data_IF_470912242698
#
_entry.id   IF_470912242698
#
_cell.length_a   1.000
_cell.length_b   1.000
_cell.length_c   1.000
_cell.angle_alpha   90.00
_cell.angle_beta   90.00
_cell.angle_gamma   90.00
#
_symmetry.space_group_name_H-M   'P 1'
#
loop_
_entity.id
_entity.type
_entity.pdbx_description
1 polymer ?
#
# COMPACT_ATOMS: atom_id res chain seq x y z
N UNK A 1 -5.41 16.23 -28.33
CA UNK A 1 -4.44 17.01 -27.03
C UNK A 1 -3.93 16.13 -26.46
N UNK A 2 -2.67 15.95 -26.15
CA UNK A 2 -1.71 15.45 -25.66
C UNK A 2 -1.73 16.00 -24.28
N UNK A 3 -1.95 15.68 -23.46
CA UNK A 3 -1.19 16.02 -21.81
C UNK A 3 -0.44 15.98 -21.21
N UNK A 4 0.58 17.06 -21.33
CA UNK A 4 1.83 17.08 -20.70
C UNK A 4 1.64 17.00 -19.43
N UNK A 5 1.73 15.62 -18.81
CA UNK A 5 1.60 15.27 -16.97
C UNK A 5 3.22 15.96 -17.11
N UNK A 6 3.33 17.15 -15.77
CA UNK A 6 3.95 17.81 -15.50
C UNK A 6 5.56 17.03 -14.49
N UNK A 7 6.47 16.34 -14.76
CA UNK A 7 7.49 15.85 -14.00
C UNK A 7 8.04 17.35 -13.99
N UNK A 8 7.68 17.68 -12.66
CA UNK A 8 8.83 18.77 -12.75
C UNK A 8 10.06 18.12 -11.66
N UNK A 9 11.11 18.24 -11.65
CA UNK A 9 12.00 18.40 -10.82
C UNK A 9 12.13 18.64 -9.22
N UNK A 10 11.27 17.78 -8.66
CA UNK A 10 11.32 17.83 -7.58
C UNK A 10 12.37 16.77 -6.10
N UNK A 11 12.56 15.63 -7.19
CA UNK A 11 13.18 14.33 -6.46
C UNK A 11 14.28 14.95 -6.13
N UNK A 12 15.29 16.21 -5.85
CA UNK A 12 16.20 16.85 -5.79
C UNK A 12 16.26 16.95 -3.99
N UNK A 13 15.09 17.47 -3.20
CA UNK A 13 14.55 17.42 -2.43
C UNK A 13 15.11 16.45 -1.34
N UNK A 14 14.81 15.28 -1.33
CA UNK A 14 15.17 14.01 -0.74
C UNK A 14 17.07 13.86 -0.58
N UNK A 15 17.75 14.11 -1.25
CA UNK A 15 18.91 14.00 -0.86
C UNK A 15 19.34 14.37 0.68
N UNK A 16 18.95 15.37 1.50
CA UNK A 16 18.89 15.13 3.50
C UNK A 16 18.05 14.68 3.67
N UNK A 17 18.88 13.28 4.22
CA UNK A 17 18.85 12.77 5.73
C UNK A 17 18.34 13.29 6.24
N UNK A 18 17.07 13.71 6.99
CA UNK A 18 16.59 14.30 8.07
C UNK A 18 16.03 12.95 8.73
N UNK A 19 17.10 12.75 9.90
CA UNK A 19 16.47 11.86 11.01
C UNK A 19 15.44 12.75 11.59
N UNK A 20 14.10 12.15 11.07
CA UNK A 20 12.82 12.74 12.05
C UNK A 20 13.06 12.07 13.17
N UNK A 21 13.60 12.77 14.51
CA UNK A 21 13.01 12.31 15.65
C UNK A 21 12.06 12.51 16.18
N UNK A 22 11.32 11.38 16.73
CA UNK A 22 9.91 11.09 17.48
C UNK A 22 9.91 11.89 18.90
N UNK A 23 9.46 13.20 18.65
CA UNK A 23 9.31 13.88 19.69
C UNK A 23 9.08 13.55 20.74
N UNK A 24 8.78 13.40 21.92
CA UNK A 24 8.27 12.65 23.49
C UNK A 24 6.78 13.59 23.54
N UNK A 25 6.91 15.29 23.11
CA UNK A 25 5.48 15.88 23.55
C UNK A 25 5.58 17.15 22.03
N UNK A 26 4.43 16.69 21.40
CA UNK A 26 4.41 17.65 20.71
C UNK A 26 2.99 17.86 20.22
N UNK A 27 2.33 19.74 19.74
CA UNK A 27 1.06 19.52 19.70
C UNK A 27 1.39 20.35 18.10
N UNK A 28 0.56 19.75 17.16
CA UNK A 28 0.10 20.19 16.07
C UNK A 28 -0.93 21.45 16.22
N UNK A 29 -0.82 22.66 15.56
CA UNK A 29 -1.80 23.60 15.91
C UNK A 29 -2.42 24.70 14.29
N UNK A 30 -3.59 24.66 14.09
CA UNK A 30 -3.95 25.74 13.37
C UNK A 30 -4.36 24.96 11.77
N UNK A 31 -4.36 23.74 12.39
CA UNK A 31 -4.26 22.79 10.69
C UNK A 31 -5.92 22.56 10.58
N UNK A 32 -6.34 22.02 9.26
CA UNK A 32 -7.31 21.99 9.17
C UNK A 32 -7.27 20.10 9.25
N UNK A 33 -7.71 19.21 10.07
CA UNK A 33 -7.32 18.11 10.62
C UNK A 33 -8.66 17.05 10.08
N UNK A 34 -7.89 16.17 9.29
CA UNK A 34 -9.40 15.22 9.23
C UNK A 34 -9.56 13.95 10.03
N UNK A 35 -10.85 14.37 10.92
CA UNK A 35 -10.97 13.82 12.06
C UNK A 35 -12.36 12.90 12.27
N UNK A 36 -12.39 11.76 12.51
CA UNK A 36 -13.99 11.29 11.84
C UNK A 36 -14.65 11.36 10.74
N UNK A 37 -13.96 10.78 9.93
CA UNK A 37 -14.41 11.19 8.56
C UNK A 37 -14.47 12.49 8.09
N UNK A 38 -14.58 13.60 8.45
CA UNK A 38 -14.71 14.86 8.09
C UNK A 38 -13.30 15.70 8.25
N UNK A 39 -13.43 17.05 7.70
CA UNK A 39 -12.13 18.16 8.09
C UNK A 39 -12.80 19.05 8.88
N UNK A 40 -12.11 19.04 9.91
CA UNK A 40 -12.22 20.05 11.30
C UNK A 40 -11.45 20.89 11.55
N UNK A 41 -11.06 22.34 12.03
CA UNK A 41 -10.35 23.05 12.81
C UNK A 41 -9.50 22.37 14.09
N UNK A 42 -8.67 21.53 14.26
CA UNK A 42 -8.39 20.93 15.37
C UNK A 42 -6.97 20.77 15.65
N UNK A 43 -6.32 20.86 16.91
CA UNK A 43 -4.79 20.47 17.01
C UNK A 43 -5.14 19.22 17.64
N UNK A 44 -4.07 18.71 17.39
CA UNK A 44 -3.38 17.70 17.52
C UNK A 44 -2.40 17.25 18.25
N UNK A 45 -2.46 16.66 19.83
CA UNK A 45 -1.54 16.72 20.48
C UNK A 45 -0.70 15.16 20.59
N UNK A 46 0.68 14.96 20.17
CA UNK A 46 1.61 13.63 20.10
C UNK A 46 2.28 13.85 21.27
N UNK A 47 1.57 12.42 22.14
CA UNK A 47 3.02 12.35 23.23
C UNK A 47 3.28 10.85 22.70
N UNK A 48 4.49 10.23 23.37
CA UNK A 48 5.29 8.73 22.93
C UNK A 48 4.94 8.32 21.36
N UNK A 49 4.79 9.33 20.66
CA UNK A 49 4.42 8.70 18.85
C UNK A 49 3.19 8.38 18.94
N UNK A 50 2.50 8.72 20.04
CA UNK A 50 0.39 8.23 19.41
C UNK A 50 0.01 9.64 19.59
N UNK A 51 -1.28 9.76 19.22
CA UNK A 51 -2.01 10.68 19.33
C UNK A 51 -2.61 10.87 20.88
N UNK A 52 -2.51 11.86 21.67
CA UNK A 52 -2.57 11.88 22.71
C UNK A 52 -4.40 12.59 23.04
N UNK A 53 -4.42 13.93 22.45
CA UNK A 53 -5.80 14.43 22.52
C UNK A 53 -5.88 15.24 20.72
N UNK A 54 -7.08 15.57 20.67
CA UNK A 54 -7.72 16.05 20.01
C UNK A 54 -8.30 17.28 19.57
N UNK A 55 -8.57 18.34 19.70
CA UNK A 55 -9.50 19.54 19.26
C UNK A 55 -8.68 21.06 19.60
N UNK A 56 -9.61 21.66 20.74
CA UNK A 56 -8.97 23.18 20.91
C UNK A 56 -8.00 23.36 21.63
N UNK A 57 -6.58 23.52 21.91
CA UNK A 57 -6.03 22.69 22.85
C UNK A 57 -4.78 23.86 23.27
N UNK A 58 -4.66 23.91 24.37
CA UNK A 58 -3.65 24.94 24.80
C UNK A 58 -2.16 24.12 24.80
N UNK A 59 -0.93 24.94 24.63
CA UNK A 59 0.17 24.27 24.89
C UNK A 59 0.58 24.20 26.19
N UNK A 60 1.00 22.86 26.47
CA UNK A 60 1.78 22.56 27.82
C UNK A 60 3.38 22.94 27.84
N UNK A 61 3.73 23.45 29.34
CA UNK A 61 5.37 23.62 29.62
C UNK A 61 6.09 22.75 28.79
N UNK A 62 7.23 23.33 27.53
CA UNK A 62 7.98 22.22 26.77
C UNK A 62 7.56 21.49 25.70
N UNK A 63 6.41 22.03 25.77
CA UNK A 63 5.87 20.84 24.18
C UNK A 63 6.12 21.38 23.00
N UNK A 64 6.67 21.23 22.28
CA UNK A 64 7.25 21.24 20.92
C UNK A 64 5.88 21.94 20.25
N UNK A 65 5.68 23.03 19.72
CA UNK A 65 4.49 23.25 18.78
C UNK A 65 5.10 23.32 16.90
N UNK A 66 3.83 23.02 16.54
CA UNK A 66 3.87 22.53 15.11
C UNK A 66 3.17 23.39 14.50
N UNK A 67 3.40 24.77 13.93
CA UNK A 67 2.36 25.14 13.11
C UNK A 67 1.84 24.78 11.73
N UNK A 68 0.77 23.91 11.32
CA UNK A 68 0.05 23.64 10.33
C UNK A 68 -0.64 24.50 10.15
N UNK A 69 -0.81 25.97 10.11
CA UNK A 69 -1.88 26.78 9.31
C UNK A 69 -2.00 26.74 7.66
N UNK A 70 -3.06 26.68 6.66
CA UNK A 70 -3.17 26.52 5.50
C UNK A 70 -2.94 25.03 5.71
N UNK A 71 -2.86 24.25 5.86
CA UNK A 71 -2.26 22.68 5.74
C UNK A 71 -3.32 21.72 6.24
N UNK A 72 -3.74 20.92 5.34
CA UNK A 72 -4.74 19.31 5.73
C UNK A 72 -3.34 18.48 6.49
N UNK A 73 -4.26 18.19 7.95
CA UNK A 73 -3.24 17.77 8.71
C UNK A 73 -4.58 15.94 8.05
N UNK A 74 -3.43 15.10 7.84
CA UNK A 74 -4.16 13.95 7.62
C UNK A 74 -3.68 12.87 8.77
N UNK A 75 -4.41 11.81 8.82
CA UNK A 75 -3.48 10.85 9.66
C UNK A 75 -2.27 10.18 8.14
N UNK A 76 -1.50 9.38 8.99
CA UNK A 76 -0.63 8.44 8.31
C UNK A 76 -1.20 7.96 7.04
N UNK A 77 -0.45 7.71 6.12
CA UNK A 77 -0.31 6.68 5.20
C UNK A 77 -0.27 5.64 5.72
N UNK A 78 -1.32 4.38 5.23
CA UNK A 78 -0.46 2.67 5.15
C UNK A 78 -1.12 2.44 3.39
N UNK A 79 0.33 1.52 3.30
CA UNK A 79 0.39 1.29 2.17
C UNK A 79 0.48 -0.81 2.17
N UNK A 80 -0.53 -1.44 2.02
CA UNK A 80 -0.28 -3.25 2.10
C UNK A 80 0.08 -3.77 1.15
N UNK A 81 0.86 -2.75 -0.23
CA UNK A 81 1.16 -3.54 -1.12
C UNK A 81 2.38 -2.43 -1.83
N UNK A 82 3.49 -3.31 -1.70
CA UNK A 82 4.66 -2.43 -1.35
C UNK A 82 5.99 -3.50 -1.86
N UNK A 83 6.38 -3.42 -2.99
CA UNK A 83 7.93 -4.28 -3.36
C UNK A 83 9.41 -3.81 -2.57
N UNK A 84 9.37 -2.68 -2.91
CA UNK A 84 10.66 -1.49 -2.90
C UNK A 84 10.14 -0.14 -2.84
N UNK A 85 11.44 0.67 -2.08
CA UNK A 85 11.76 2.46 -2.28
C UNK A 85 12.76 3.05 -2.15
N UNK A 86 13.12 3.68 -3.03
CA UNK A 86 14.41 4.17 -2.84
C UNK A 86 15.72 3.40 -2.78
N UNK A 87 15.71 2.63 -3.56
CA UNK A 87 16.80 1.11 -3.92
C UNK A 87 16.74 0.38 -3.23
N UNK A 88 15.85 0.26 -1.89
CA UNK A 88 15.92 -0.76 -0.88
C UNK A 88 14.67 -1.68 -1.59
N UNK A 89 14.88 -3.33 -1.44
CA UNK A 89 14.00 -4.22 -1.75
C UNK A 89 14.14 -5.19 -0.69
N UNK A 90 12.11 -5.05 -0.40
CA UNK A 90 12.28 -6.35 0.68
C UNK A 90 12.61 -7.88 0.81
N UNK A 91 13.03 -8.23 -0.90
CA UNK A 91 13.58 -9.77 -1.16
C UNK A 91 14.64 -9.62 -1.03
N UNK A 92 15.78 -8.46 -0.53
CA UNK A 92 16.86 -8.40 -0.05
C UNK A 92 17.48 -8.29 1.71
N UNK A 93 16.11 -8.83 2.05
CA UNK A 93 16.03 -9.04 3.93
C UNK A 93 16.20 -7.56 4.68
N UNK A 94 16.47 -7.96 5.71
CA UNK A 94 16.82 -6.82 7.17
C UNK A 94 16.75 -5.67 6.95
N UNK A 95 18.12 -5.75 6.17
CA UNK A 95 18.50 -4.32 5.96
C UNK A 95 17.92 -3.52 5.07
N UNK A 96 17.67 -4.29 4.22
CA UNK A 96 16.38 -3.26 2.83
C UNK A 96 15.35 -2.79 3.56
N UNK A 97 14.64 -3.92 4.43
CA UNK A 97 13.32 -3.67 5.04
C UNK A 97 13.55 -2.27 5.97
N UNK A 98 14.29 -2.31 6.62
CA UNK A 98 14.70 -0.79 7.81
C UNK A 98 15.30 -0.33 7.04
N UNK A 99 15.81 0.05 5.50
CA UNK A 99 15.71 1.22 4.88
C UNK A 99 14.55 1.69 4.22
N UNK A 100 13.58 0.76 3.87
CA UNK A 100 12.13 1.16 3.41
C UNK A 100 11.36 1.58 4.39
N UNK A 101 11.41 1.17 5.65
CA UNK A 101 10.77 1.77 6.90
C UNK A 101 11.25 3.25 7.25
N UNK A 102 12.58 2.97 7.43
CA UNK A 102 12.72 4.71 7.48
C UNK A 102 12.45 5.48 6.25
N UNK A 103 12.71 5.46 4.91
CA UNK A 103 12.30 5.59 3.82
C UNK A 103 11.19 6.58 3.58
N UNK A 104 10.13 5.70 3.73
CA UNK A 104 8.80 5.23 3.55
C UNK A 104 8.34 6.71 4.60
N UNK A 105 8.59 6.19 6.26
CA UNK A 105 8.13 7.68 7.10
C UNK A 105 8.15 9.23 6.60
N UNK A 106 9.24 8.99 5.68
CA UNK A 106 9.69 10.50 5.34
C UNK A 106 8.49 11.07 4.28
N UNK A 107 8.00 10.40 3.43
CA UNK A 107 6.84 10.45 2.62
C UNK A 107 5.18 10.47 3.01
N UNK A 108 5.53 10.17 4.27
CA UNK A 108 4.00 10.35 5.07
C UNK A 108 3.34 9.00 5.38
N UNK A 109 3.98 7.80 4.81
CA UNK A 109 3.61 6.46 5.31
C UNK A 109 4.12 6.06 7.12
N UNK A 110 3.11 5.82 7.56
CA UNK A 110 2.98 5.37 9.04
C UNK A 110 2.95 4.01 9.15
N UNK A 111 2.06 3.28 8.34
CA UNK A 111 2.82 1.42 7.98
C UNK A 111 2.62 1.35 6.95
N UNK A 112 3.15 -0.62 6.59
CA UNK A 112 2.76 -0.31 5.37
C UNK A 112 3.22 -2.39 5.49
N UNK A 113 2.79 -3.12 4.44
CA UNK A 113 2.90 -4.59 4.29
C UNK A 113 4.31 -4.60 3.27
N UNK A 114 5.38 -5.07 3.50
CA UNK A 114 6.27 -5.57 2.55
C UNK A 114 5.76 -6.37 1.50
N UNK A 115 5.67 -6.50 0.47
CA UNK A 115 5.39 -7.46 -0.93
C UNK A 115 6.56 -8.06 -1.47
N UNK A 116 6.64 -9.59 -1.20
CA UNK A 116 7.49 -10.79 -2.05
C UNK A 116 6.93 -10.56 -3.19
N UNK A 117 8.07 -10.98 -3.89
CA UNK A 117 8.11 -10.98 -5.79
C UNK A 117 8.05 -12.67 -5.55
N UNK A 118 7.77 -13.30 -6.95
CA UNK A 118 8.01 -14.55 -7.18
C UNK A 118 9.26 -15.43 -7.27
N UNK A 119 9.83 -16.05 -6.11
CA UNK A 119 11.22 -16.42 -6.15
C UNK A 119 11.04 -18.12 -5.58
N UNK A 120 12.26 -18.65 -5.58
CA UNK A 120 12.13 -19.75 -5.42
C UNK A 120 12.36 -20.04 -3.64
N UNK A 121 11.63 -21.22 -2.95
CA UNK A 121 11.09 -21.87 -1.55
C UNK A 121 11.86 -20.95 -0.78
N UNK A 122 13.26 -20.84 -0.78
CA UNK A 122 14.19 -20.75 -0.06
C UNK A 122 14.79 -18.84 0.02
N UNK A 123 14.60 -18.95 -1.36
CA UNK A 123 14.59 -16.73 -1.01
C UNK A 123 13.20 -16.17 -0.39
N UNK A 124 12.17 -16.81 -0.79
CA UNK A 124 11.14 -16.50 -0.09
C UNK A 124 10.86 -16.39 1.49
N UNK A 125 11.66 -17.52 2.08
CA UNK A 125 11.81 -17.94 3.11
C UNK A 125 13.13 -16.73 3.73
N UNK A 126 13.97 -16.41 3.30
CA UNK A 126 14.87 -15.92 3.20
C UNK A 126 14.08 -13.81 3.33
N UNK A 127 13.83 -13.50 2.38
CA UNK A 127 12.65 -12.82 2.44
C UNK A 127 11.92 -12.43 3.60
N UNK A 128 10.88 -13.29 3.69
CA UNK A 128 10.36 -13.87 4.76
C UNK A 128 10.93 -13.26 6.02
N UNK A 129 12.26 -13.84 6.08
CA UNK A 129 12.47 -13.90 7.99
C UNK A 129 13.32 -12.37 7.88
N UNK A 130 13.58 -12.00 7.22
CA UNK A 130 14.14 -10.70 6.96
C UNK A 130 12.74 -9.60 7.09
N UNK A 131 11.75 -9.64 7.00
CA UNK A 131 10.71 -9.16 7.10
C UNK A 131 10.00 -9.23 8.73
N UNK A 132 9.95 -10.72 9.45
CA UNK A 132 9.86 -11.26 10.63
C UNK A 132 10.86 -10.13 11.43
N UNK A 133 12.37 -10.50 10.92
CA UNK A 133 12.99 -9.67 12.44
C UNK A 133 13.02 -8.10 12.27
N UNK A 134 12.29 -7.62 11.16
CA UNK A 134 11.67 -6.20 11.53
C UNK A 134 10.07 -6.04 12.01
N UNK A 135 9.62 -7.23 12.11
CA UNK A 135 8.29 -6.95 12.62
C UNK A 135 8.66 -6.82 14.38
N UNK A 136 9.60 -7.98 14.71
CA UNK A 136 9.76 -8.47 16.10
C UNK A 136 10.83 -7.07 16.67
N UNK A 137 11.76 -6.52 15.98
CA UNK A 137 11.96 -5.63 16.37
C UNK A 137 12.34 -4.00 15.36
N UNK A 138 11.01 -3.33 15.67
CA UNK A 138 10.57 -2.20 14.51
C UNK A 138 11.70 -1.37 14.41
N UNK A 139 11.73 -0.29 13.46
CA UNK A 139 12.90 0.85 13.55
C UNK A 139 11.95 1.63 14.56
N UNK A 140 12.79 2.67 15.54
CA UNK A 140 12.35 3.50 16.03
C UNK A 140 12.05 4.82 15.39
N UNK A 141 12.44 4.80 14.41
CA UNK A 141 12.36 6.11 13.32
C UNK A 141 11.67 5.76 12.49
N UNK A 142 10.96 4.96 12.24
CA UNK A 142 10.82 4.23 10.51
C UNK A 142 9.03 3.80 10.47
N UNK A 143 8.26 3.75 9.57
CA UNK A 143 7.26 3.12 9.28
C UNK A 143 6.62 2.18 9.61
N UNK A 144 5.72 1.90 10.69
CA UNK A 144 5.84 0.11 11.14
C UNK A 144 5.46 -0.72 9.74
N UNK A 145 6.15 -1.80 9.77
CA UNK A 145 6.29 -3.11 9.51
C UNK A 145 5.14 -4.27 10.18
N UNK A 146 4.14 -3.91 9.11
CA UNK A 146 2.69 -4.66 9.69
C UNK A 146 2.77 -6.33 9.66
N UNK A 147 3.62 -7.12 9.10
CA UNK A 147 3.96 -7.80 8.53
C UNK A 147 4.35 -8.55 6.74
N UNK A 148 4.50 -9.03 6.69
CA UNK A 148 4.71 -9.51 4.87
C UNK A 148 3.17 -9.77 4.51
N UNK A 149 2.99 -8.95 2.78
CA UNK A 149 2.37 -9.46 1.45
C UNK A 149 3.16 -10.64 0.68
N UNK A 150 2.86 -12.24 0.78
CA UNK A 150 3.27 -12.92 -0.25
C UNK A 150 2.60 -12.47 -1.29
N UNK A 151 2.73 -12.26 -2.49
CA UNK A 151 2.44 -11.82 -3.63
C UNK A 151 2.28 -13.53 -4.75
N UNK A 152 3.67 -14.60 -4.21
CA UNK A 152 3.06 -15.86 -5.40
C UNK A 152 3.56 -16.50 -4.12
N UNK A 153 3.96 -18.24 -4.64
CA UNK A 153 3.55 -17.90 -5.80
C UNK A 153 2.73 -18.47 -6.80
N UNK A 154 1.35 -18.62 -6.13
CA UNK A 154 0.23 -19.48 -6.49
C UNK A 154 -0.55 -18.17 -7.35
N UNK A 155 -0.13 -18.21 -8.58
CA UNK A 155 -0.60 -17.31 -9.90
C UNK A 155 -0.91 -17.91 -10.99
N UNK A 156 -1.56 -17.45 -12.04
CA UNK A 156 -2.00 -18.25 -13.09
C UNK A 156 -0.78 -17.65 -13.91
N UNK A 157 -0.21 -18.64 -14.91
CA UNK A 157 1.10 -18.26 -15.71
C UNK A 157 0.69 -17.28 -16.79
N UNK A 158 -0.45 -17.04 -17.50
CA UNK A 158 -1.04 -16.54 -18.32
C UNK A 158 -0.85 -14.75 -18.24
N UNK A 159 -1.33 -14.76 -16.75
CA UNK A 159 -1.30 -13.45 -15.95
C UNK A 159 0.09 -12.90 -15.00
N UNK A 160 0.84 -13.59 -15.30
CA UNK A 160 1.85 -13.90 -14.14
C UNK A 160 2.48 -12.36 -14.18
N UNK A 161 1.94 -11.35 -15.32
CA UNK A 161 2.68 -10.21 -15.54
C UNK A 161 4.68 -9.71 -15.34
N UNK A 162 4.89 -9.62 -14.29
CA UNK A 162 6.49 -9.31 -14.10
C UNK A 162 7.07 -10.40 -13.33
N UNK A 163 6.15 -11.28 -12.72
CA UNK A 163 6.25 -12.58 -12.03
C UNK A 163 6.86 -13.33 -12.94
N UNK A 164 8.12 -14.08 -12.00
CA UNK A 164 8.98 -15.03 -12.73
C UNK A 164 7.83 -16.72 -12.76
N UNK A 165 7.78 -17.22 -14.07
CA UNK A 165 6.86 -17.93 -14.27
C UNK A 165 7.63 -19.48 -13.75
N UNK A 166 8.59 -19.76 -13.67
CA UNK A 166 9.45 -20.72 -13.53
C UNK A 166 8.97 -21.03 -12.21
N UNK A 167 8.65 -20.29 -10.95
CA UNK A 167 8.88 -19.59 -9.48
C UNK A 167 7.39 -20.01 -9.08
N UNK A 168 6.28 -20.45 -10.33
CA UNK A 168 5.21 -20.66 -9.62
C UNK A 168 4.45 -21.78 -9.85
N UNK A 169 3.57 -22.54 -9.15
CA UNK A 169 3.66 -22.91 -8.15
C UNK A 169 1.90 -23.49 -8.13
N UNK A 170 1.41 -24.57 -7.81
CA UNK A 170 0.30 -24.93 -7.71
C UNK A 170 -0.32 -24.86 -6.20
N UNK A 171 -1.34 -24.47 -6.31
CA UNK A 171 -1.56 -23.56 -4.58
C UNK A 171 -1.88 -24.94 -3.86
N UNK A 172 -1.08 -25.02 -2.29
CA UNK A 172 -1.31 -26.04 -1.34
C UNK A 172 -0.47 -25.39 -0.15
N UNK A 173 -1.29 -25.80 0.85
CA UNK A 173 -0.57 -25.79 2.27
C UNK A 173 0.66 -26.26 2.44
N UNK A 174 0.68 -27.54 1.70
CA UNK A 174 2.11 -27.59 1.67
C UNK A 174 3.47 -26.81 1.48
N UNK A 175 3.19 -26.28 0.02
CA UNK A 175 3.91 -25.30 -0.25
C UNK A 175 4.12 -24.33 0.33
N UNK A 176 2.47 -23.88 0.87
CA UNK A 176 2.86 -22.85 2.08
C UNK A 176 3.59 -22.76 2.86
N UNK A 177 3.70 -23.89 3.80
CA UNK A 177 3.95 -24.22 4.80
C UNK A 177 5.68 -24.42 4.56
N UNK A 178 6.28 -24.82 3.41
CA UNK A 178 7.48 -25.04 2.90
C UNK A 178 8.35 -23.71 3.05
N UNK A 179 7.89 -22.75 2.56
CA UNK A 179 8.37 -21.22 2.25
C UNK A 179 8.13 -20.80 3.72
N UNK A 180 6.87 -20.53 4.43
CA UNK A 180 7.07 -19.74 5.82
C UNK A 180 7.47 -20.20 6.55
N UNK A 181 7.93 -22.09 7.07
CA UNK A 181 8.72 -22.79 8.20
C UNK A 181 8.53 -21.89 9.23
N UNK A 182 7.11 -21.81 10.16
CA UNK A 182 7.16 -21.48 11.30
C UNK A 182 6.88 -20.16 11.20
N UNK A 183 7.51 -19.19 10.42
CA UNK A 183 7.47 -17.39 10.40
C UNK A 183 5.82 -17.05 10.87
N UNK A 184 5.44 -16.17 11.42
CA UNK A 184 4.30 -15.43 11.91
C UNK A 184 3.83 -13.98 11.47
N UNK A 185 4.93 -13.84 10.26
CA UNK A 185 5.06 -12.30 9.94
C UNK A 185 3.82 -12.72 8.84
N UNK A 186 3.34 -13.12 8.48
CA UNK A 186 2.07 -13.69 7.00
C UNK A 186 1.03 -12.72 7.23
N UNK A 187 0.68 -12.01 6.78
CA UNK A 187 -0.01 -10.61 6.93
C UNK A 187 -1.31 -10.93 5.97
N UNK A 188 -0.99 -10.96 4.58
CA UNK A 188 -1.65 -11.06 3.24
C UNK A 188 -0.57 -12.03 2.47
N UNK A 189 -2.10 -12.63 1.56
CA UNK A 189 -1.12 -13.72 0.58
C UNK A 189 -2.49 -13.28 -0.75
N UNK A 190 -1.32 -13.25 -1.67
CA UNK A 190 -2.03 -12.91 -3.22
C UNK A 190 -1.96 -14.48 -4.17
N UNK A 191 -3.36 -14.27 -4.51
CA UNK A 191 -2.95 -16.19 -5.46
C UNK A 191 -4.11 -16.26 -6.60
N UNK A 192 -3.96 -17.35 -7.26
CA UNK A 192 -5.47 -17.11 -8.69
C UNK A 192 -6.25 -18.15 -8.09
N UNK A 193 -7.80 -17.90 -7.62
CA UNK A 193 -8.55 -18.49 -7.27
C UNK A 193 -9.05 -20.07 -7.91
N UNK A 194 -9.09 -19.45 -9.17
CA UNK A 194 -9.66 -20.35 -10.64
C UNK A 194 -8.39 -21.94 -10.08
N UNK A 195 -6.95 -21.68 -9.86
CA UNK A 195 -5.91 -22.80 -9.62
C UNK A 195 -6.83 -24.37 -8.77
N UNK A 196 -6.33 -24.95 -9.11
CA UNK A 196 -7.08 -26.36 -8.37
C UNK A 196 -5.90 -26.27 -6.67
N UNK A 197 -6.80 -26.13 -5.44
CA UNK A 197 -6.10 -26.53 -4.23
C UNK A 197 -6.27 -25.07 -3.43
N UNK A 198 -6.73 -23.71 -4.52
CA UNK A 198 -6.82 -22.84 -4.40
C UNK A 198 -7.88 -22.13 -3.21
N UNK A 199 -9.03 -22.55 -3.50
CA UNK A 199 -10.23 -22.69 -2.16
C UNK A 199 -9.84 -22.97 -1.05
N UNK A 200 -9.36 -24.42 -0.97
CA UNK A 200 -8.17 -24.96 0.38
C UNK A 200 -7.72 -24.32 1.23
N UNK A 201 -7.05 -23.42 0.23
CA UNK A 201 -6.06 -22.31 0.67
C UNK A 201 -6.27 -21.25 1.38
N UNK A 202 -7.07 -20.58 0.43
CA UNK A 202 -7.80 -19.85 1.12
C UNK A 202 -8.69 -19.76 2.48
N UNK A 203 -9.50 -20.98 2.39
CA UNK A 203 -10.27 -21.47 3.51
C UNK A 203 -9.39 -21.81 4.49
N UNK A 204 -8.01 -22.05 4.43
CA UNK A 204 -7.29 -22.65 5.56
C UNK A 204 -6.47 -21.22 6.00
N UNK A 205 -6.01 -20.63 4.92
CA UNK A 205 -4.81 -19.25 5.43
C UNK A 205 -6.55 -17.91 6.01
N UNK A 206 -7.32 -17.94 6.29
CA UNK A 206 -8.50 -17.79 6.81
C UNK A 206 -8.63 -17.93 8.23
N UNK A 207 -8.57 -19.16 8.12
CA UNK A 207 -8.35 -20.20 9.70
C UNK A 207 -7.25 -19.63 10.66
N UNK A 208 -6.08 -19.16 10.00
CA UNK A 208 -5.10 -18.77 10.51
C UNK A 208 -4.51 -17.22 10.38
N UNK A 209 -6.15 -16.22 10.25
CA UNK A 209 -5.62 -15.12 10.29
C UNK A 209 -4.82 -14.49 9.39
N UNK A 210 -4.58 -14.54 8.07
CA UNK A 210 -3.96 -14.42 6.84
C UNK A 210 -5.08 -14.02 5.63
N UNK A 211 -5.07 -12.49 5.33
CA UNK A 211 -5.73 -12.13 4.49
C UNK A 211 -5.45 -12.58 3.44
N UNK A 212 -6.68 -13.24 2.55
CA UNK A 212 -6.11 -13.58 1.25
C UNK A 212 -6.55 -13.15 0.01
N UNK A 213 -6.06 -12.22 -1.08
CA UNK A 213 -6.62 -11.66 -2.42
C UNK A 213 -6.27 -12.61 -3.02
N UNK A 214 -6.90 -11.63 -4.58
CA UNK A 214 -6.94 -12.28 -5.73
C UNK A 214 -6.07 -11.72 -6.98
N UNK A 215 -5.25 -12.08 -7.48
CA UNK A 215 -4.65 -11.49 -8.50
C UNK A 215 -3.74 -12.58 -9.08
N UNK A 216 -3.58 -11.79 -10.35
CA UNK A 216 -2.30 -12.22 -11.26
C UNK A 216 -2.97 -14.12 -11.64
N UNK A 217 -4.41 -14.05 -12.28
CA UNK A 217 -5.52 -14.91 -12.31
C UNK A 217 -6.17 -14.93 -13.76
N UNK A 218 -6.55 -15.66 -14.43
CA UNK A 218 -7.56 -16.11 -15.45
C UNK A 218 -9.27 -16.62 -14.53
N UNK A 219 -9.23 -15.93 -13.50
CA UNK A 219 -10.46 -16.14 -12.65
C UNK A 219 -12.02 -15.66 -13.47
N UNK A 220 -12.54 -16.12 -13.36
CA UNK A 220 -13.79 -15.94 -14.19
C UNK A 220 -15.00 -14.91 -12.67
N UNK A 221 -15.75 -14.51 -12.73
CA UNK A 221 -16.77 -13.88 -12.15
C UNK A 221 -16.89 -15.14 -11.01
N UNK A 222 -17.52 -16.18 -11.07
CA UNK A 222 -17.81 -17.39 -10.62
C UNK A 222 -17.03 -17.73 -9.59
N UNK A 223 -15.57 -17.61 -10.33
CA UNK A 223 -14.41 -18.27 -9.19
C UNK A 223 -14.19 -16.86 -7.93
N UNK A 224 -14.72 -15.94 -8.51
CA UNK A 224 -13.94 -14.83 -7.40
C UNK A 224 -14.53 -14.68 -6.13
N UNK A 225 -16.54 -15.10 -6.50
CA UNK A 225 -17.61 -15.39 -5.85
C UNK A 225 -16.77 -16.49 -4.63
N UNK A 226 -17.12 -17.75 -5.36
CA UNK A 226 -16.63 -18.83 -4.99
C UNK A 226 -15.31 -18.69 -3.74
N UNK A 227 -14.63 -17.85 -4.34
CA UNK A 227 -13.36 -17.84 -3.34
C UNK A 227 -13.62 -16.78 -2.08
N UNK A 228 -14.69 -15.71 -2.05
CA UNK A 228 -15.18 -14.73 -1.10
C UNK A 228 -16.05 -15.83 -0.16
N UNK A 229 -16.61 -16.75 -0.62
CA UNK A 229 -17.14 -17.78 0.35
C UNK A 229 -16.10 -18.52 1.18
N UNK A 230 -15.51 -18.47 0.55
CA UNK A 230 -13.88 -19.58 1.00
C UNK A 230 -13.53 -18.58 2.18
N UNK A 231 -13.57 -17.69 2.18
CA UNK A 231 -12.92 -16.13 2.70
C UNK A 231 -12.09 -15.47 2.14
N UNK A 232 -11.74 -15.31 0.65
CA UNK A 232 -11.14 -14.15 0.50
C UNK A 232 -11.76 -12.61 0.53
N UNK A 233 -10.99 -11.83 0.29
CA UNK A 233 -11.49 -10.49 1.32
C UNK A 233 -11.05 -9.22 0.54
N UNK A 234 -10.06 -9.50 -0.54
CA UNK A 234 -9.54 -8.30 -1.57
C UNK A 234 -9.20 -8.85 -2.81
N UNK A 235 -9.08 -7.67 -3.68
CA UNK A 235 -8.47 -7.83 -4.77
C UNK A 235 -7.18 -7.38 -5.07
N UNK A 236 -5.87 -7.74 -5.34
CA UNK A 236 -4.72 -6.77 -5.77
C UNK A 236 -4.54 -6.07 -6.94
N UNK A 237 -4.05 -5.01 -6.56
CA UNK A 237 -4.04 -4.17 -8.04
C UNK A 237 -5.01 -4.37 -9.02
N UNK A 238 -6.31 -4.12 -8.89
CA UNK A 238 -7.52 -4.15 -9.36
C UNK A 238 -7.57 -3.76 -11.05
N UNK A 239 -7.33 -4.57 -11.77
CA UNK A 239 -7.72 -4.16 -13.46
C UNK A 239 -6.12 -4.86 -13.70
N UNK A 240 -5.30 -4.76 -13.29
CA UNK A 240 -4.13 -5.23 -13.27
C UNK A 240 -3.44 -7.20 -13.22
N UNK A 241 -3.46 -7.68 -14.64
CA UNK A 241 -2.67 -9.03 -14.41
C UNK A 241 -3.91 -9.74 -14.24
N UNK A 242 -5.62 -9.53 -14.80
CA UNK A 242 -6.42 -10.17 -14.35
C UNK A 242 -7.02 -9.90 -15.66
N UNK A 243 -8.65 -11.10 -15.49
CA UNK A 243 -9.57 -11.10 -16.91
C UNK A 243 -10.54 -10.01 -16.96
N UNK A 244 -10.45 -8.95 -17.96
CA UNK A 244 -10.95 -8.23 -18.30
C UNK A 244 -12.83 -8.15 -17.66
N UNK A 245 -13.09 -6.41 -17.50
CA UNK A 245 -14.85 -6.34 -17.07
C UNK A 245 -15.27 -6.61 -18.78
N UNK A 246 -15.96 -7.16 -18.88
CA UNK A 246 -17.62 -7.51 -19.81
C UNK A 246 -18.34 -7.86 -19.51
N UNK A 247 -19.17 -6.85 -20.25
CA UNK A 247 -21.04 -7.09 -19.73
C UNK A 247 -21.54 -8.37 -19.35
N UNK A 248 -21.27 -9.43 -20.11
CA UNK A 248 -21.46 -10.94 -20.46
C UNK A 248 -20.61 -11.92 -19.20
N UNK A 249 -19.47 -11.29 -18.79
CA UNK A 249 -18.36 -12.12 -18.15
C UNK A 249 -17.59 -11.01 -17.32
N UNK A 250 -18.36 -10.69 -16.54
CA UNK A 250 -17.70 -9.51 -15.55
C UNK A 250 -16.61 -9.40 -14.89
N UNK A 251 -15.71 -10.79 -15.39
CA UNK A 251 -14.27 -11.16 -14.69
C UNK A 251 -13.97 -11.03 -13.21
N UNK A 252 -13.03 -10.47 -13.15
CA UNK A 252 -12.34 -10.31 -11.83
C UNK A 252 -12.48 -8.92 -11.37
N UNK A 253 -12.71 -7.58 -12.49
CA UNK A 253 -12.90 -6.36 -11.59
C UNK A 253 -14.30 -6.39 -11.74
N UNK A 254 -15.34 -6.76 -12.35
CA UNK A 254 -16.27 -6.78 -12.24
C UNK A 254 -17.02 -7.44 -10.85
N UNK A 255 -16.89 -8.88 -10.63
CA UNK A 255 -17.08 -9.82 -9.43
C UNK A 255 -16.67 -8.66 -7.97
N UNK A 256 -15.25 -8.24 -8.15
CA UNK A 256 -14.84 -7.08 -7.21
C UNK A 256 -15.57 -6.05 -6.95
N UNK A 257 -15.95 -5.26 -7.78
CA UNK A 257 -16.55 -3.79 -7.61
C UNK A 257 -17.95 -4.18 -7.12
N UNK A 258 -18.69 -5.33 -7.62
CA UNK A 258 -19.98 -5.79 -7.35
C UNK A 258 -20.17 -6.54 -5.38
N UNK A 259 -19.41 -6.69 -5.38
CA UNK A 259 -19.39 -7.63 -4.26
C UNK A 259 -18.58 -6.92 -2.92
N UNK A 260 -19.38 -6.35 -1.91
CA UNK A 260 -19.39 -5.58 -1.18
C UNK A 260 -18.48 -6.29 0.07
N UNK A 261 -18.25 -7.12 0.18
CA UNK A 261 -17.48 -8.09 1.02
C UNK A 261 -15.75 -7.85 0.63
N UNK A 262 -15.59 -7.68 -0.95
CA UNK A 262 -14.17 -7.68 -0.91
C UNK A 262 -13.68 -6.37 -0.92
N UNK A 263 -12.45 -5.70 -0.65
CA UNK A 263 -11.73 -4.44 -0.76
C UNK A 263 -11.25 -4.60 -1.63
N UNK A 264 -11.10 -3.56 -2.96
CA UNK A 264 -10.21 -2.97 -3.87
C UNK A 264 -9.11 -2.68 -3.73
N UNK A 265 -7.53 -3.42 -4.11
CA UNK A 265 -6.44 -2.68 -4.21
C UNK A 265 -6.26 -1.62 -5.48
N UNK A 266 -5.98 -0.18 -5.33
CA UNK A 266 -5.78 0.25 -7.04
C UNK A 266 -4.14 1.27 -6.90
N UNK A 267 -3.85 1.07 -8.21
CA UNK A 267 -2.85 1.90 -7.98
C UNK A 267 -3.02 3.36 -8.65
N UNK A 268 -3.15 4.43 -8.06
CA UNK A 268 -3.64 5.55 -8.64
C UNK A 268 -2.66 6.41 -9.22
N UNK A 269 -1.82 6.33 -10.02
CA UNK A 269 -0.72 6.55 -10.76
C UNK A 269 -1.22 7.42 -12.39
N UNK A 270 -2.60 7.16 -12.69
CA UNK A 270 -3.22 7.59 -14.18
C UNK A 270 -2.18 6.63 -15.33
N UNK A 271 -1.15 5.84 -14.93
CA UNK A 271 -0.57 4.56 -15.82
C UNK A 271 -1.41 3.53 -16.19
N UNK A 272 -1.31 3.06 -14.97
CA UNK A 272 -2.00 1.73 -14.67
C UNK A 272 -3.80 1.98 -15.06
N UNK A 273 -4.19 2.83 -14.68
CA UNK A 273 -5.56 3.26 -14.52
C UNK A 273 -5.79 4.70 -15.10
N UNK A 274 -6.73 4.48 -16.23
CA UNK A 274 -7.08 5.87 -16.85
C UNK A 274 -7.74 6.26 -15.73
N UNK A 275 -7.63 7.57 -15.58
CA UNK A 275 -8.46 8.90 -14.74
C UNK A 275 -10.08 8.23 -13.95
N UNK A 276 -10.37 8.30 -15.46
CA UNK A 276 -12.23 7.45 -15.34
C UNK A 276 -12.56 6.33 -15.10
N UNK A 277 -11.52 5.38 -15.16
CA UNK A 277 -11.62 4.24 -14.57
C UNK A 277 -11.33 3.79 -12.49
N UNK A 278 -10.21 4.95 -12.34
CA UNK A 278 -10.18 5.32 -11.26
C UNK A 278 -11.43 5.57 -10.69
N UNK A 279 -12.14 6.84 -11.42
CA UNK A 279 -13.49 7.31 -10.88
C UNK A 279 -14.75 6.17 -10.60
N UNK A 280 -15.01 5.46 -11.48
CA UNK A 280 -15.51 4.30 -11.74
C UNK A 280 -15.85 3.50 -10.60
N UNK A 281 -14.35 2.88 -10.18
CA UNK A 281 -14.15 2.24 -8.94
C UNK A 281 -14.14 2.82 -7.89
N UNK A 282 -14.04 4.23 -7.70
CA UNK A 282 -14.60 4.92 -6.48
C UNK A 282 -15.73 5.21 -6.25
N UNK A 283 -16.26 5.03 -7.10
CA UNK A 283 -17.58 5.40 -7.01
C UNK A 283 -18.45 4.22 -6.94
N UNK A 284 -18.34 3.04 -7.37
CA UNK A 284 -18.77 1.55 -7.33
C UNK A 284 -18.47 1.35 -5.52
N UNK A 285 -16.87 1.46 -5.40
CA UNK A 285 -16.96 0.92 -3.95
C UNK A 285 -16.60 1.90 -2.26
N UNK A 286 -16.66 3.21 -2.66
CA UNK A 286 -16.80 4.66 -1.87
C UNK A 286 -15.36 4.16 -0.77
N UNK A 287 -15.88 4.76 -0.31
CA UNK A 287 -14.13 4.93 0.78
C UNK A 287 -13.78 3.59 1.50
N UNK A 288 -14.77 2.84 1.56
CA UNK A 288 -14.44 1.50 2.67
C UNK A 288 -14.28 0.27 2.24
N UNK A 289 -14.59 0.87 0.77
CA UNK A 289 -14.65 -0.58 -0.47
C UNK A 289 -12.86 -0.26 -1.53
N UNK A 290 -12.25 0.68 -1.17
CA UNK A 290 -10.81 0.83 -2.12
C UNK A 290 -9.59 0.73 -1.00
N UNK A 291 -8.87 0.23 -1.34
CA UNK A 291 -7.34 0.48 -0.75
C UNK A 291 -6.32 0.95 -1.63
N UNK A 292 -5.89 2.74 -1.84
CA UNK A 292 -5.04 2.73 -2.11
C UNK A 292 -3.36 1.96 -2.05
N UNK A 293 -2.82 1.69 -3.01
CA UNK A 293 -1.97 1.11 -3.22
C UNK A 293 -0.67 1.74 -3.74
N UNK A 294 0.69 1.63 -3.37
CA UNK A 294 1.75 1.89 -4.35
C UNK A 294 1.93 0.93 -5.01
N UNK A 295 2.21 -0.28 -5.24
CA UNK A 295 2.64 -1.27 -5.96
C UNK A 295 4.00 -0.69 -6.16
N UNK A 296 4.44 0.16 -5.29
CA UNK A 296 6.27 0.08 -5.89
C UNK A 296 7.39 -0.52 -5.94
N UNK A 297 8.69 -0.25 -6.66
CA UNK A 297 9.75 -0.56 -7.02
C UNK A 297 10.66 0.10 -6.83
N UNK A 298 11.91 -0.30 -6.85
CA UNK A 298 13.06 0.22 -5.54
C UNK A 298 13.17 1.29 -6.21
N UNK A 299 12.99 2.13 -7.79
CA UNK A 299 12.92 2.99 -8.29
C UNK A 299 12.02 4.03 -7.82
N UNK A 300 11.15 3.71 -7.07
CA UNK A 300 10.15 4.81 -5.82
C UNK A 300 11.01 5.75 -5.16
N UNK A 301 10.65 7.25 -5.56
CA UNK A 301 11.44 8.63 -4.53
C UNK A 301 12.69 8.50 -5.61
N UNK A 302 13.45 7.84 -6.79
CA UNK A 302 14.68 8.07 -7.41
C UNK A 302 14.25 8.93 -9.06
N UNK A 303 15.44 8.83 -9.39
CA UNK A 303 15.12 9.46 -10.94
C UNK A 303 15.22 7.91 -12.05
N UNK A 304 14.37 8.84 -13.16
CA UNK A 304 14.75 7.55 -14.55
C UNK A 304 15.37 7.12 -14.84
N UNK A 305 15.68 6.05 -14.61
CA UNK A 305 16.91 5.17 -14.87
C UNK A 305 16.52 3.66 -15.22
N UNK A 306 17.66 2.35 -14.94
CA UNK A 306 17.27 1.58 -15.23
C UNK A 306 17.74 0.57 -13.92
N UNK A 307 16.84 -0.19 -12.77
CA UNK A 307 16.63 -0.43 -12.20
C UNK A 307 16.04 -2.64 -11.95
N UNK A 308 15.59 -2.66 -10.86
CA UNK A 308 15.49 -4.49 -10.72
C UNK A 308 14.10 -4.42 -10.56
N UNK A 309 13.99 -5.23 -10.10
CA UNK A 309 12.21 -5.72 -10.08
C UNK A 309 12.59 -7.23 -10.07
N UNK A 310 12.51 -8.36 -8.72
CA UNK A 310 12.21 -9.56 -8.73
C UNK A 310 14.03 -10.37 -9.31
N UNK A 311 14.61 -9.66 -9.97
CA UNK A 311 16.06 -10.18 -10.73
C UNK A 311 15.71 -9.79 -11.64
N UNK A 312 14.87 -8.84 -12.64
CA UNK A 312 14.50 -8.48 -14.03
C UNK A 312 14.94 -7.07 -13.76
N UNK A 313 15.71 -6.51 -15.09
CA UNK A 313 16.06 -5.25 -15.23
C UNK A 313 14.23 -4.39 -15.93
N UNK A 314 14.52 -3.36 -14.93
CA UNK A 314 13.42 -2.51 -15.38
C UNK A 314 13.48 -1.03 -15.79
N UNK A 315 13.24 -0.40 -16.63
CA UNK A 315 13.60 0.64 -17.50
C UNK A 315 12.02 1.24 -17.01
N UNK A 316 12.74 2.74 -16.32
CA UNK A 316 11.62 3.93 -15.89
C UNK A 316 12.16 5.14 -16.50
N UNK A 317 10.86 5.34 -17.14
CA UNK A 317 10.70 6.68 -18.47
C UNK A 317 9.42 7.51 -17.74
N UNK A 318 9.35 8.25 -17.63
CA UNK A 318 8.38 9.71 -17.33
C UNK A 318 7.67 8.68 -15.85
N UNK A 319 8.29 8.07 -14.98
CA UNK A 319 7.48 7.83 -13.89
C UNK A 319 7.12 6.02 -14.47
N UNK A 320 7.07 5.89 -15.60
CA UNK A 320 6.84 4.42 -16.05
C UNK A 320 7.68 3.89 -15.86
N UNK A 321 7.26 2.08 -14.67
CA UNK A 321 8.30 1.21 -14.87
C UNK A 321 7.58 0.10 -15.62
N UNK A 322 8.69 -0.26 -16.27
CA UNK A 322 8.83 -1.17 -17.43
C UNK A 322 9.58 -2.42 -17.62
N UNK A 323 9.32 -3.34 -18.03
CA UNK A 323 10.32 -4.48 -18.28
C UNK A 323 10.57 -4.29 -20.01
N UNK A 324 11.61 -4.81 -20.55
CA UNK A 324 12.20 -5.02 -21.62
C UNK A 324 11.27 -5.20 -22.59
N UNK A 325 10.44 -5.93 -22.58
CA UNK A 325 9.16 -6.36 -23.26
C UNK A 325 8.46 -5.44 -23.31
N UNK A 326 8.06 -4.34 -22.40
CA UNK A 326 7.10 -2.77 -22.43
C UNK A 326 6.24 -3.49 -21.42
N UNK A 327 6.02 -4.62 -20.80
CA UNK A 327 5.21 -4.60 -19.29
C UNK A 327 5.20 -3.99 -18.45
N UNK A 328 3.87 -3.40 -17.70
CA UNK A 328 4.33 -2.56 -16.78
C UNK A 328 4.84 -3.65 -15.46
N UNK A 329 5.69 -3.01 -14.70
CA UNK A 329 6.58 -3.53 -13.33
C UNK A 329 7.03 -2.74 -11.98
N UNK A 330 5.46 -3.09 -11.35
CA UNK A 330 5.49 -2.35 -10.23
C UNK A 330 5.29 -0.86 -10.93
N UNK A 331 5.47 -0.01 -9.97
CA UNK A 331 5.09 1.31 -9.67
C UNK A 331 6.23 2.04 -9.24
N UNK A 332 6.36 3.82 -9.67
CA UNK A 332 7.34 4.63 -9.00
C UNK A 332 6.52 5.70 -7.91
N UNK A 333 5.38 5.08 -8.02
CA UNK A 333 3.76 5.92 -6.98
C UNK A 333 4.31 5.73 -5.62
N UNK A 334 3.87 7.31 -5.07
CA UNK A 334 4.22 7.60 -3.39
C UNK A 334 2.62 7.77 -3.46
N UNK A 335 1.99 6.71 -1.73
CA UNK A 335 0.75 7.49 -0.83
C UNK A 335 0.06 8.67 -1.09
N UNK A 336 1.16 9.55 -1.21
CA UNK A 336 0.67 11.03 -1.09
C UNK A 336 0.06 11.20 -2.16
N UNK A 337 1.20 11.01 -3.53
CA UNK A 337 0.60 11.09 -4.71
C UNK A 337 -0.71 10.33 -5.11
N UNK A 338 -1.12 9.13 -4.60
CA UNK A 338 -2.16 8.24 -4.96
C UNK A 338 -3.20 9.16 -4.64
N UNK A 339 -3.06 10.16 -3.42
CA UNK A 339 -4.17 10.53 -2.59
C UNK A 339 -4.31 11.93 -3.83
N UNK A 340 -3.38 12.65 -3.67
CA UNK A 340 -3.90 13.40 -4.72
C UNK A 340 -4.01 13.67 -6.36
N UNK A 341 -3.87 12.26 -7.17
CA UNK A 341 -4.16 11.58 -8.43
C UNK A 341 -5.74 11.51 -8.22
N UNK A 342 -6.17 10.72 -7.12
CA UNK A 342 -7.51 10.43 -6.96
C UNK A 342 -8.63 11.79 -6.31
N UNK A 343 -8.06 12.82 -5.67
CA UNK A 343 -8.90 13.96 -6.08
C UNK A 343 -8.66 14.51 -7.39
N UNK A 344 -7.10 14.91 -7.81
CA UNK A 344 -7.11 15.70 -9.09
C UNK A 344 -7.58 15.40 -10.32
N UNK A 345 -7.22 13.99 -10.35
CA UNK A 345 -7.51 13.50 -11.79
C UNK A 345 -8.73 12.57 -11.93
N UNK A 346 -9.16 11.53 -10.74
CA UNK A 346 -9.83 11.03 -10.89
C UNK A 346 -11.46 12.21 -10.49
N UNK A 347 -11.54 12.85 -9.58
CA UNK A 347 -12.04 13.94 -9.19
C UNK A 347 -13.09 13.65 -8.27
N UNK A 348 -12.51 12.94 -6.88
CA UNK A 348 -13.30 11.83 -6.32
C UNK A 348 -13.08 12.84 -4.49
N UNK A 349 -14.20 12.97 -3.67
CA UNK A 349 -14.54 13.93 -3.17
C UNK A 349 -12.80 13.53 -1.74
N UNK A 350 -12.36 14.41 -0.88
CA UNK A 350 -10.95 14.20 -0.23
C UNK A 350 -11.17 13.62 1.04
N UNK A 351 -12.29 13.99 1.65
CA UNK A 351 -13.24 12.61 2.55
C UNK A 351 -13.68 11.06 2.32
N UNK A 352 -13.92 11.21 0.82
CA UNK A 352 -13.69 9.84 0.55
C UNK A 352 -12.77 9.20 0.20
N UNK A 353 -11.63 9.84 -0.34
CA UNK A 353 -10.26 9.72 -0.70
C UNK A 353 -9.11 8.77 0.83
N UNK A 354 -8.80 10.19 1.54
CA UNK A 354 -7.95 9.93 2.61
C UNK A 354 -8.35 8.69 3.62
N UNK A 355 -9.68 8.37 3.72
CA UNK A 355 -9.84 7.00 4.29
C UNK A 355 -9.52 5.50 3.42
N UNK A 356 -9.21 5.95 1.87
CA UNK A 356 -8.84 4.94 0.99
C UNK A 356 -7.50 4.64 1.17
N UNK A 357 -6.57 5.74 1.83
CA UNK A 357 -5.11 5.41 1.95
C UNK A 357 -4.54 5.24 3.11
N UNK A 358 -5.31 5.47 4.18
CA UNK A 358 -5.54 5.29 5.73
C UNK A 358 -6.19 4.13 6.43
N UNK A 359 -7.45 4.52 6.51
CA UNK A 359 -7.76 3.40 7.88
C UNK A 359 -8.74 2.71 6.81
N UNK A 360 -9.38 2.92 5.84
CA UNK A 360 -9.48 1.44 4.90
C UNK A 360 -8.59 0.10 4.45
N UNK A 361 -6.95 0.65 4.36
CA UNK A 361 -5.81 -0.27 3.93
C UNK A 361 -5.71 -0.64 5.53
N UNK A 362 -5.57 0.10 6.96
CA UNK A 362 -5.18 -0.66 7.94
C UNK A 362 -6.02 -1.62 7.94
N UNK A 363 -7.99 -1.13 8.58
CA UNK A 363 -8.89 -2.53 9.01
C UNK A 363 -8.58 -3.66 8.54
N UNK A 364 -8.80 -3.59 7.13
CA UNK A 364 -8.66 -4.63 5.92
C UNK A 364 -7.26 -5.25 6.09
N UNK A 365 -6.42 -5.57 7.16
CA UNK A 365 -5.12 -6.03 7.82
C UNK A 365 -4.84 -6.01 8.65
N UNK A 366 -6.30 -5.81 9.64
CA UNK A 366 -6.19 -5.62 11.10
C UNK A 366 -5.25 -4.89 12.01
N UNK A 367 -5.09 -3.41 11.36
CA UNK A 367 -3.91 -3.08 11.96
C UNK A 367 -4.51 -1.46 12.78
N UNK A 368 -5.44 -1.66 13.64
CA UNK A 368 -6.63 -0.81 14.08
C UNK A 368 -5.96 -0.28 14.88
N UNK A 369 -4.68 0.41 15.15
CA UNK A 369 -3.64 1.28 15.56
C UNK A 369 -3.16 2.62 14.72
N UNK A 370 -3.69 2.35 13.61
CA UNK A 370 -3.34 3.33 12.35
C UNK A 370 -4.54 3.68 11.50
N UNK A 371 -4.17 5.25 10.67
CA UNK A 371 -4.53 5.50 9.36
C UNK A 371 -6.15 6.27 10.49
N UNK A 372 -6.00 6.55 11.81
CA UNK A 372 -6.69 7.76 11.93
C UNK A 372 -6.12 8.55 12.90
N UNK A 373 -6.70 9.75 13.14
CA UNK A 373 -6.39 10.70 14.30
C UNK A 373 -7.21 10.98 15.70
N UNK A 374 -7.22 9.70 16.09
CA UNK A 374 -7.72 9.79 17.32
C UNK A 374 -6.70 9.24 18.47
N UNK A 375 -7.00 9.39 19.56
CA UNK A 375 -6.10 9.16 20.50
C UNK A 375 -6.10 7.67 21.23
N UNK A 376 -4.87 7.07 20.95
CA UNK A 376 -4.03 5.85 21.23
C UNK A 376 -4.08 5.55 19.29
N UNK A 377 -4.14 5.91 18.82
CA UNK A 377 -3.59 5.57 17.20
C UNK A 377 -2.31 5.81 16.82
N UNK A 378 -1.46 6.03 16.38
CA UNK A 378 -0.05 6.07 15.94
C UNK A 378 0.17 7.62 15.46
N UNK A 379 0.76 8.68 16.00
CA UNK A 379 1.16 9.89 15.91
C UNK A 379 1.87 10.07 14.92
N UNK A 380 1.86 9.64 13.68
CA UNK A 380 2.01 9.91 12.24
C UNK A 380 1.15 10.77 11.44
N UNK A 381 1.85 11.99 11.39
CA UNK A 381 0.53 12.86 10.20
C UNK A 381 0.78 13.26 9.05
N UNK A 382 0.59 12.82 7.66
CA UNK A 382 0.71 13.82 6.61
C UNK A 382 0.36 15.07 5.89
N UNK A 383 0.98 16.20 6.14
CA UNK A 383 0.91 17.48 5.81
C UNK A 383 0.70 17.25 3.88
N UNK A 384 -0.46 18.38 3.90
CA UNK A 384 -0.77 18.65 2.33
C UNK A 384 -1.11 19.59 1.89
N UNK A 385 -0.81 20.72 1.14
CA UNK A 385 -0.92 21.87 0.79
C UNK A 385 -2.38 22.21 0.22
N UNK A 386 -3.36 23.48 -0.24
CA UNK A 386 -4.27 23.26 -0.14
C UNK A 386 -4.47 23.31 -2.02
N UNK A 387 -3.66 22.68 -2.87
CA UNK A 387 -3.56 21.89 -3.77
C UNK A 387 -2.93 20.70 -4.15
N UNK A 388 -3.73 19.68 -2.98
CA UNK A 388 -2.81 18.38 -2.30
C UNK A 388 -1.30 17.96 -2.94
N UNK A 389 -0.66 19.14 -2.41
CA UNK A 389 0.77 18.64 -2.84
C UNK A 389 1.35 18.15 -1.38
N UNK A 390 2.08 17.17 -1.15
CA UNK A 390 3.16 16.96 0.03
C UNK A 390 3.82 17.88 0.87
N UNK A 391 3.25 18.79 2.08
CA UNK A 391 4.11 19.66 2.62
C UNK A 391 5.17 18.89 3.55
N UNK A 392 4.69 17.84 4.44
CA UNK A 392 6.20 16.99 4.80
C UNK A 392 4.81 15.99 5.78
N UNK A 393 5.96 15.40 6.62
CA UNK A 393 5.63 14.38 7.86
C UNK A 393 5.61 14.81 9.22
N UNK A 394 4.84 14.88 10.33
CA UNK A 394 4.95 15.07 11.18
C UNK A 394 4.93 13.46 11.72
N UNK A 395 5.91 13.22 12.97
CA UNK A 395 6.37 11.88 13.65
C UNK A 395 7.04 11.68 14.91
#
# INVERSE_FOLDING_TARGET
MRAKLWYNGENAKYKRSFMIERKRHMLVKNGLAFVRGAFEQADVRIENGRVAEVGQLSAKAGEEIRDAQGLYVLPGFVDIHIHAFGGADCMRGEADVRRMSTGLLQTGVAAFVPTTMSAYPQQTYDALSGIQAVVDRPEAHGAAVLGAHMEAPFLALKYKGAQLGECLQAPSMAAYDEMVRGLTCVRMMTLAPELPGALEVIAALKKRGVVTCAAHTAALAADIHAAADAGLTQITHLFNAQTPLHHREPGVPGAGLADDRIVVQMIADGIHLHPDVLRVAGKCKGAQGVALISDSMEAAGLPDGQYDLGGQAVFVRDGAARLESGVLAGSTLLMHQAVRNMITLAGIAPEEVIPMATSTPADSVGAKGFGRIEPGAAGVLALMDGSWNFAGVIA
#
